data_IF_847132972227
#
_entry.id   IF_847132972227
#
_cell.length_a   1.000
_cell.length_b   1.000
_cell.length_c   1.000
_cell.angle_alpha   90.00
_cell.angle_beta   90.00
_cell.angle_gamma   90.00
#
_symmetry.space_group_name_H-M   'P 1'
#
loop_
_entity.id
_entity.type
_entity.pdbx_description
1 polymer ?
#
# COMPACT_ATOMS: atom_id res chain seq x y z
N UNK A 1 11.11 -1.90 -6.98
CA UNK A 1 11.86 -1.16 -5.84
C UNK A 1 11.01 0.40 -6.47
N UNK A 2 11.05 1.39 -5.27
CA UNK A 2 10.62 2.63 -4.87
C UNK A 2 11.18 3.68 -5.72
N UNK A 3 11.28 4.70 -6.18
CA UNK A 3 11.75 5.61 -6.93
C UNK A 3 12.76 6.52 -5.40
N UNK A 4 13.83 7.06 -5.46
CA UNK A 4 14.17 7.64 -4.91
C UNK A 4 13.70 9.41 -5.31
N UNK A 5 13.42 9.71 -3.59
CA UNK A 5 12.69 11.31 -3.35
C UNK A 5 13.66 12.02 -3.11
N UNK A 6 13.07 13.73 -3.00
CA UNK A 6 14.41 14.96 -2.19
C UNK A 6 14.02 14.72 -1.06
N UNK A 7 15.03 14.46 0.05
CA UNK A 7 14.31 15.27 1.06
C UNK A 7 13.86 16.01 1.22
N UNK A 8 13.28 17.22 0.40
CA UNK A 8 12.54 18.58 0.37
C UNK A 8 10.76 18.15 -0.24
N UNK A 9 10.66 16.54 -0.69
CA UNK A 9 9.14 17.02 -1.09
C UNK A 9 8.66 16.38 0.03
N UNK A 10 9.26 15.87 0.88
CA UNK A 10 9.20 14.95 2.30
C UNK A 10 8.99 16.03 3.18
N UNK A 11 9.87 16.91 3.84
CA UNK A 11 10.13 18.15 4.79
C UNK A 11 8.87 19.00 4.52
N UNK A 12 8.78 20.05 6.16
CA UNK A 12 7.91 20.98 5.97
C UNK A 12 6.22 20.44 6.73
N UNK A 13 6.16 19.14 6.95
CA UNK A 13 5.03 18.88 7.70
C UNK A 13 4.55 17.24 7.33
N UNK A 14 3.70 16.95 8.46
CA UNK A 14 3.37 15.24 8.86
C UNK A 14 2.20 15.23 8.02
N UNK A 15 2.75 14.20 6.71
CA UNK A 15 1.10 13.47 6.20
C UNK A 15 1.81 14.22 4.48
N UNK A 16 3.38 15.07 4.16
CA UNK A 16 3.74 14.86 2.75
C UNK A 16 4.15 13.93 2.19
N UNK A 17 3.49 13.23 1.53
CA UNK A 17 3.88 11.67 0.52
C UNK A 17 4.75 12.43 -0.91
N UNK A 18 5.41 11.15 -0.78
CA UNK A 18 6.21 11.33 -2.57
C UNK A 18 6.65 10.07 -3.04
N UNK A 19 6.94 9.76 -4.15
CA UNK A 19 7.41 8.50 -4.72
C UNK A 19 6.25 7.59 -4.55
N UNK A 20 5.33 8.21 -4.82
CA UNK A 20 4.14 7.33 -5.34
C UNK A 20 4.67 5.95 -6.65
N UNK A 21 4.25 4.61 -6.31
CA UNK A 21 4.40 3.66 -7.23
C UNK A 21 3.65 2.58 -6.75
N UNK A 22 2.68 2.64 -8.27
CA UNK A 22 2.09 1.43 -8.25
C UNK A 22 2.14 0.22 -8.34
N UNK A 23 0.89 -0.81 -8.04
CA UNK A 23 1.61 -2.36 -7.91
C UNK A 23 0.02 -2.94 -8.14
N UNK A 24 -0.25 -3.94 -9.18
CA UNK A 24 -1.31 -4.75 -8.78
C UNK A 24 -1.46 -6.00 -8.66
N UNK A 25 -2.30 -6.06 -7.94
CA UNK A 25 -2.48 -7.74 -7.62
C UNK A 25 -3.61 -8.50 -8.66
N UNK A 26 -3.39 -9.01 -9.26
CA UNK A 26 -4.25 -10.01 -10.68
C UNK A 26 -4.19 -10.85 -10.18
N UNK A 27 -6.26 -11.10 -10.23
CA UNK A 27 -5.90 -13.06 -10.29
C UNK A 27 -6.63 -13.53 -11.49
N UNK A 28 -6.45 -14.78 -12.21
CA UNK A 28 -6.62 -15.25 -13.39
C UNK A 28 -6.60 -16.53 -13.25
N UNK A 29 -6.90 -17.08 -14.70
CA UNK A 29 -7.40 -18.59 -14.74
C UNK A 29 -8.33 -18.84 -14.23
N UNK A 30 -9.65 -18.20 -14.00
CA UNK A 30 -11.20 -18.49 -14.22
C UNK A 30 -11.74 -19.07 -15.27
N UNK A 31 -12.26 -19.95 -15.00
CA UNK A 31 -13.35 -20.26 -16.15
C UNK A 31 -14.25 -19.44 -16.33
N UNK A 32 -14.95 -18.21 -17.36
CA UNK A 32 -15.94 -17.63 -17.94
C UNK A 32 -16.94 -18.38 -17.42
N UNK A 33 -17.88 -17.52 -16.22
CA UNK A 33 -19.25 -17.97 -15.60
C UNK A 33 -20.18 -16.29 -15.89
N UNK A 34 -21.23 -16.78 -15.93
CA UNK A 34 -22.40 -15.84 -16.17
C UNK A 34 -23.04 -15.02 -14.91
N UNK A 35 -22.03 -15.16 -13.88
CA UNK A 35 -21.89 -14.74 -12.71
C UNK A 35 -21.13 -13.68 -12.17
N UNK A 36 -20.99 -12.66 -12.02
CA UNK A 36 -19.93 -12.07 -11.18
C UNK A 36 -19.00 -12.20 -10.00
N UNK A 37 -18.30 -12.24 -9.85
CA UNK A 37 -17.98 -12.69 -8.23
C UNK A 37 -16.82 -11.34 -7.64
N UNK A 38 -17.07 -11.33 -6.54
CA UNK A 38 -16.22 -10.25 -5.81
C UNK A 38 -15.46 -10.78 -4.69
N UNK A 39 -13.76 -10.13 -5.24
CA UNK A 39 -12.68 -10.16 -4.03
C UNK A 39 -12.44 -9.38 -3.24
N UNK A 40 -11.87 -9.15 -2.19
CA UNK A 40 -11.13 -8.01 -1.52
C UNK A 40 -9.89 -8.52 -1.45
N UNK A 41 -8.65 -7.58 -1.16
CA UNK A 41 -7.32 -7.80 -0.61
C UNK A 41 -7.11 -7.44 0.81
N UNK A 42 -6.44 -8.50 1.42
CA UNK A 42 -6.49 -7.39 2.68
C UNK A 42 -4.89 -7.79 2.65
N UNK A 43 -4.26 -6.51 3.52
CA UNK A 43 -2.73 -6.49 3.67
C UNK A 43 -2.46 -6.44 5.17
N UNK A 44 -1.58 -7.18 5.40
CA UNK A 44 -0.79 -7.45 6.85
C UNK A 44 0.42 -6.17 6.85
N UNK A 45 1.04 -5.73 7.62
CA UNK A 45 2.16 -5.25 8.01
C UNK A 45 3.00 -6.92 8.58
N UNK A 46 4.54 -6.56 7.90
CA UNK A 46 5.14 -7.24 8.29
C UNK A 46 6.72 -6.21 8.62
N UNK A 47 6.63 -6.12 10.08
CA UNK A 47 6.97 -5.03 10.95
C UNK A 47 6.49 -4.35 11.88
N UNK A 48 7.15 -3.20 11.78
CA UNK A 48 6.67 -2.31 12.85
C UNK A 48 5.54 -1.54 12.17
N UNK A 49 4.71 -0.45 13.08
CA UNK A 49 3.63 0.25 12.38
C UNK A 49 3.78 1.07 13.14
N UNK A 50 3.68 2.75 12.53
CA UNK A 50 4.06 3.84 12.98
C UNK A 50 1.90 4.25 13.11
N UNK A 51 2.29 5.13 14.24
CA UNK A 51 1.17 5.73 15.13
C UNK A 51 -0.41 6.25 13.99
N UNK A 52 0.36 6.69 12.91
CA UNK A 52 -0.12 7.28 11.49
C UNK A 52 -0.89 5.76 10.64
N UNK A 53 -0.34 4.85 11.17
CA UNK A 53 -0.83 3.73 10.66
C UNK A 53 0.05 3.07 9.25
N UNK A 54 0.86 3.43 9.00
CA UNK A 54 2.19 3.66 8.36
C UNK A 54 3.29 2.21 8.58
N UNK A 55 3.65 1.64 7.59
CA UNK A 55 4.89 0.62 7.62
C UNK A 55 5.97 1.26 8.28
N UNK A 56 6.82 1.14 9.12
CA UNK A 56 7.58 1.83 9.94
C UNK A 56 9.21 1.48 9.31
N UNK A 57 9.80 2.54 9.19
CA UNK A 57 11.18 1.97 7.99
C UNK A 57 11.78 0.87 9.25
N UNK A 58 12.46 0.17 8.54
CA UNK A 58 13.09 -1.27 8.98
C UNK A 58 14.62 -1.04 8.55
N UNK A 59 14.90 -0.57 7.73
CA UNK A 59 16.34 -0.16 7.03
C UNK A 59 17.61 -0.36 7.88
N UNK A 60 18.30 -0.84 7.88
CA UNK A 60 19.67 -0.49 8.48
C UNK A 60 20.37 0.64 8.01
N UNK A 61 20.35 2.02 9.09
CA UNK A 61 21.00 2.90 8.98
C UNK A 61 19.73 4.33 7.75
N UNK A 62 18.30 3.85 8.21
CA UNK A 62 17.26 4.28 7.57
C UNK A 62 17.40 6.09 7.62
N UNK A 63 16.54 6.29 6.69
CA UNK A 63 15.34 7.51 7.02
C UNK A 63 14.92 7.36 8.60
N UNK A 64 14.87 8.35 8.94
CA UNK A 64 14.53 8.46 10.01
C UNK A 64 13.08 10.14 9.92
N UNK A 65 12.23 9.87 10.34
CA UNK A 65 10.61 10.57 9.98
C UNK A 65 10.03 10.08 8.56
N UNK A 66 10.19 9.04 8.12
CA UNK A 66 9.84 8.52 6.76
C UNK A 66 9.22 7.08 7.05
N UNK A 67 8.01 6.50 6.64
CA UNK A 67 7.59 5.69 6.70
C UNK A 67 7.24 4.81 5.15
N UNK A 68 6.63 4.10 5.16
CA UNK A 68 5.79 3.44 4.26
C UNK A 68 4.27 3.68 3.83
N UNK A 69 3.38 3.85 2.81
CA UNK A 69 2.17 3.94 3.35
C UNK A 69 1.55 3.56 2.19
N UNK A 70 0.61 2.42 2.77
CA UNK A 70 0.00 2.06 1.60
C UNK A 70 -1.70 2.80 1.52
N UNK A 71 -2.02 2.48 0.23
CA UNK A 71 -3.09 3.68 -0.69
C UNK A 71 -4.03 2.62 -1.41
N UNK A 72 -5.23 3.00 -1.31
CA UNK A 72 -6.09 2.10 -2.49
C UNK A 72 -6.85 3.21 -3.12
N UNK A 73 -6.31 2.84 -4.38
CA UNK A 73 -6.24 3.75 -5.55
C UNK A 73 -8.04 3.76 -5.92
N UNK A 74 -8.83 3.02 -5.44
CA UNK A 74 -10.06 2.96 -5.89
C UNK A 74 -11.41 3.34 -5.09
N UNK A 75 -10.68 3.56 -3.54
CA UNK A 75 -11.17 4.48 -2.96
C UNK A 75 -10.89 5.48 -1.99
N UNK A 76 -9.53 5.91 -3.35
CA UNK A 76 -8.83 7.05 -3.22
C UNK A 76 -8.34 7.40 -1.28
N UNK A 77 -7.77 6.35 -0.63
CA UNK A 77 -7.74 6.53 0.87
C UNK A 77 -6.40 5.93 1.30
N UNK A 78 -5.98 6.13 2.13
CA UNK A 78 -4.93 5.16 2.64
C UNK A 78 -5.54 4.09 3.44
N UNK A 79 -4.51 3.48 3.75
CA UNK A 79 -4.67 2.13 4.51
C UNK A 79 -3.97 1.85 5.75
N UNK A 80 -4.72 2.38 6.48
CA UNK A 80 -3.80 2.33 8.29
C UNK A 80 -3.84 0.88 8.58
N UNK A 81 -2.59 0.85 9.33
CA UNK A 81 -2.52 -1.06 9.68
C UNK A 81 -1.82 -1.19 10.83
N UNK A 82 -2.40 0.47 11.74
CA UNK A 82 -1.90 0.30 12.91
C UNK A 82 -3.08 -0.80 13.98
N UNK A 83 -4.86 -0.80 13.28
CA UNK A 83 -5.74 -1.93 14.47
C UNK A 83 -5.48 -3.54 13.47
N UNK A 84 -4.83 -3.87 13.02
CA UNK A 84 -4.25 -5.18 12.47
C UNK A 84 -4.62 -5.31 10.81
N UNK A 85 -5.31 -6.10 10.13
CA UNK A 85 -5.06 -6.03 8.43
C UNK A 85 -5.89 -5.32 8.45
N UNK A 86 -5.36 -4.29 6.93
CA UNK A 86 -6.29 -2.92 6.26
C UNK A 86 -7.12 -3.75 4.91
N UNK A 87 -8.43 -3.46 5.07
CA UNK A 87 -9.17 -4.13 4.10
C UNK A 87 -9.21 -3.20 3.21
N UNK A 88 -9.06 -3.51 1.54
CA UNK A 88 -9.14 -2.79 0.70
C UNK A 88 -10.59 -2.64 0.12
N UNK A 89 -11.03 -1.83 -0.64
CA UNK A 89 -11.93 -1.87 -1.92
C UNK A 89 -12.24 -3.08 -2.61
N UNK A 90 -13.47 -3.40 -2.79
CA UNK A 90 -13.68 -5.11 -3.72
C UNK A 90 -13.06 -4.50 -4.83
N UNK A 91 -13.18 -5.42 -5.42
CA UNK A 91 -12.76 -5.47 -7.35
C UNK A 91 -13.49 -6.47 -7.45
N UNK A 92 -13.79 -6.92 -8.67
CA UNK A 92 -14.72 -7.72 -9.53
C UNK A 92 -14.35 -8.39 -10.47
N UNK A 93 -14.28 -9.71 -10.29
CA UNK A 93 -14.55 -10.75 -11.72
C UNK A 93 -15.95 -10.61 -12.44
N UNK A 94 -15.68 -9.36 -14.18
CA UNK A 94 -17.12 -9.24 -14.17
C UNK A 94 -17.52 -11.23 -14.80
N UNK A 95 -19.12 -10.95 -15.43
CA UNK A 95 -19.47 -12.23 -15.98
C UNK A 95 -18.40 -12.25 -17.43
N UNK A 96 -18.58 -13.77 -17.78
CA UNK A 96 -17.42 -13.86 -18.66
C UNK A 96 -16.15 -13.53 -18.75
N UNK A 97 -15.74 -12.92 -17.82
CA UNK A 97 -13.95 -12.72 -17.97
C UNK A 97 -13.70 -13.81 -17.43
N UNK A 98 -12.13 -13.91 -17.53
CA UNK A 98 -11.03 -14.87 -16.89
C UNK A 98 -10.48 -14.37 -16.22
N UNK A 99 -9.86 -12.95 -15.47
CA UNK A 99 -9.32 -12.43 -14.59
C UNK A 99 -10.03 -11.34 -14.55
N UNK A 100 -9.28 -10.98 -13.23
CA UNK A 100 -9.82 -9.17 -12.51
C UNK A 100 -8.28 -9.10 -11.97
N UNK A 101 -8.01 -7.50 -11.26
CA UNK A 101 -7.38 -6.95 -10.61
C UNK A 101 -7.55 -5.91 -9.59
N UNK A 102 -6.91 -5.45 -9.49
CA UNK A 102 -6.84 -4.57 -8.34
C UNK A 102 -5.10 -3.90 -8.21
N UNK A 103 -5.49 -2.43 -8.52
CA UNK A 103 -3.93 -1.65 -8.05
C UNK A 103 -4.08 -0.62 -6.93
N UNK A 104 -3.04 -0.79 -6.79
CA UNK A 104 -2.80 -0.12 -5.03
C UNK A 104 -1.18 0.99 -5.21
N UNK A 105 -1.44 1.95 -4.05
CA UNK A 105 -0.34 2.38 -4.13
C UNK A 105 0.83 2.31 -3.17
N UNK A 106 1.99 2.44 -2.84
CA UNK A 106 3.30 2.41 -2.17
C UNK A 106 3.97 4.16 -2.28
N UNK A 107 3.66 4.87 -1.39
CA UNK A 107 4.23 6.05 -1.10
C UNK A 107 4.85 5.95 0.00
N UNK A 108 6.23 7.38 -0.15
CA UNK A 108 7.03 7.60 1.20
C UNK A 108 5.51 8.73 1.86
N UNK A 109 5.74 8.60 3.35
CA UNK A 109 5.62 9.33 4.38
C UNK A 109 6.15 9.81 4.66
N UNK A 110 5.94 11.64 5.12
CA UNK A 110 6.66 12.18 6.47
C UNK A 110 6.02 11.91 8.06
N UNK A 111 6.66 11.25 8.39
CA UNK A 111 6.24 10.84 10.09
C UNK A 111 6.60 12.33 10.96
N UNK A 112 7.68 13.35 10.13
CA UNK A 112 8.08 14.26 10.63
C UNK A 112 8.11 15.48 9.97
N UNK A 113 8.32 16.93 10.30
CA UNK A 113 8.55 17.72 10.21
C UNK A 113 10.14 18.48 9.40
N UNK A 114 10.96 17.00 9.94
CA UNK A 114 12.72 17.71 9.28
C UNK A 114 12.97 15.45 9.11
N UNK A 115 12.35 15.18 8.41
CA UNK A 115 12.97 13.60 8.19
C UNK A 115 14.17 13.67 7.55
N UNK A 116 15.01 12.94 7.91
CA UNK A 116 16.23 12.41 7.23
C UNK A 116 16.38 11.72 6.34
N UNK A 117 17.92 12.17 5.28
CA UNK A 117 17.61 11.57 4.72
C UNK A 117 18.87 9.97 4.86
N UNK A 118 18.10 8.54 3.79
CA UNK A 118 18.49 7.38 3.98
C UNK A 118 17.62 6.24 3.12
N UNK A 119 17.77 4.82 3.10
CA UNK A 119 17.33 4.23 2.82
C UNK A 119 15.78 4.18 3.42
N UNK A 120 14.81 3.40 3.00
CA UNK A 120 13.57 3.37 3.70
C UNK A 120 13.32 1.43 2.69
N UNK A 121 13.05 0.57 4.11
CA UNK A 121 12.28 -0.79 3.10
C UNK A 121 11.22 -1.11 4.32
N UNK A 122 10.41 -1.98 3.44
CA UNK A 122 9.08 -2.36 4.53
C UNK A 122 8.63 -3.61 3.58
N UNK A 123 7.89 -4.29 4.15
CA UNK A 123 7.16 -5.42 3.67
C UNK A 123 5.50 -5.42 4.11
N UNK A 124 4.86 -5.79 3.54
CA UNK A 124 3.43 -6.86 3.47
C UNK A 124 2.97 -7.73 2.94
N UNK A 125 2.42 -8.50 3.89
CA UNK A 125 2.03 -9.64 3.22
C UNK A 125 0.38 -9.43 2.94
N UNK A 126 -0.07 -9.86 2.01
CA UNK A 126 -1.34 -9.65 1.55
C UNK A 126 -2.47 -11.05 1.06
N UNK A 127 -3.53 -10.97 1.54
CA UNK A 127 -4.58 -12.13 0.79
C UNK A 127 -5.27 -11.99 0.21
N UNK A 128 -5.94 -12.50 -0.75
CA UNK A 128 -7.02 -12.37 -2.29
C UNK A 128 -7.97 -13.47 -0.97
N UNK A 129 -9.39 -12.50 -0.33
CA UNK A 129 -10.64 -13.35 -0.31
C UNK A 129 -11.40 -12.92 -1.14
N UNK A 130 -12.65 -14.05 -1.17
CA UNK A 130 -13.32 -14.46 -2.08
C UNK A 130 -14.74 -13.84 -0.99
N UNK A 131 -15.86 -13.02 -1.90
CA UNK A 131 -16.95 -12.43 -1.17
C UNK A 131 -18.29 -13.16 -1.18
#
# INVERSE_FOLDING_TARGET
MLPSVAQSDLAGGVGNTAGETKFTIEVTGYTPSQTAESFKTVFSAVGPVTTNGNLDNTSANGATGVSLQLFDDAANQAMPLSNGPAEASPFTLEANSSSTSATYTVRYYSESTAPTVGPVSGAVMYAVRYE
#
